data_IF_880143567170
#
_entry.id   IF_880143567170
#
_cell.length_a   1.000
_cell.length_b   1.000
_cell.length_c   1.000
_cell.angle_alpha   90.00
_cell.angle_beta   90.00
_cell.angle_gamma   90.00
#
_symmetry.space_group_name_H-M   'P 1'
#
loop_
_entity.id
_entity.type
_entity.pdbx_description
1 polymer ?
#
# COMPACT_ATOMS: atom_id res chain seq x y z
N UNK A 1 40.46 -16.29 22.01
CA UNK A 1 40.36 -15.39 21.00
C UNK A 1 41.53 -15.40 20.35
N UNK A 2 41.62 -16.19 19.14
CA UNK A 2 42.09 -16.45 18.19
C UNK A 2 42.17 -15.21 17.19
N UNK A 3 43.45 -14.36 16.90
CA UNK A 3 43.72 -13.65 15.82
C UNK A 3 42.66 -13.40 14.75
N UNK A 4 42.69 -14.72 14.15
CA UNK A 4 41.82 -14.89 12.98
C UNK A 4 39.97 -14.99 12.95
N UNK A 5 40.17 -15.32 13.99
CA UNK A 5 38.85 -15.15 14.85
C UNK A 5 38.47 -13.36 15.34
N UNK A 6 38.95 -12.57 15.20
CA UNK A 6 39.01 -10.98 15.31
C UNK A 6 39.33 -10.61 14.11
N UNK A 7 39.61 -10.75 13.27
CA UNK A 7 39.76 -10.49 11.87
C UNK A 7 38.69 -11.02 11.29
N UNK A 8 37.83 -12.38 11.55
CA UNK A 8 36.66 -12.49 10.70
C UNK A 8 35.58 -11.47 11.14
N UNK A 9 35.34 -11.36 12.33
CA UNK A 9 34.67 -10.82 13.15
C UNK A 9 34.59 -9.28 12.88
N UNK A 10 35.89 -8.74 12.50
CA UNK A 10 35.80 -7.60 11.92
C UNK A 10 35.55 -7.06 10.76
N UNK A 11 35.40 -8.18 9.74
CA UNK A 11 35.12 -8.34 8.25
C UNK A 11 33.32 -8.69 8.33
N UNK A 12 33.18 -9.65 9.17
CA UNK A 12 31.58 -9.62 9.00
C UNK A 12 30.87 -8.19 9.80
N UNK A 13 31.64 -7.47 10.56
CA UNK A 13 30.98 -6.33 10.90
C UNK A 13 31.11 -5.15 10.29
N UNK A 14 32.04 -5.17 9.17
CA UNK A 14 31.92 -4.16 7.82
C UNK A 14 31.35 -4.93 6.57
N UNK A 15 30.58 -6.14 6.33
CA UNK A 15 30.17 -6.83 5.48
C UNK A 15 28.76 -6.80 5.67
N UNK A 16 28.34 -7.11 7.07
CA UNK A 16 26.71 -7.45 7.58
C UNK A 16 25.78 -6.20 8.26
N UNK A 17 26.59 -5.39 8.08
CA UNK A 17 26.77 -3.55 8.54
C UNK A 17 25.34 -2.99 7.49
N UNK A 18 24.18 -2.95 7.71
CA UNK A 18 23.38 -2.84 6.67
C UNK A 18 23.53 -1.35 6.69
N UNK A 19 22.97 -0.72 5.45
CA UNK A 19 22.93 0.83 5.68
C UNK A 19 21.12 1.24 5.81
N UNK A 20 20.89 0.73 7.17
CA UNK A 20 19.71 1.05 7.72
C UNK A 20 19.37 3.16 7.55
N UNK A 21 18.11 3.05 6.63
CA UNK A 21 17.99 4.40 6.59
C UNK A 21 17.34 4.55 8.10
N UNK A 22 17.52 5.60 9.12
CA UNK A 22 17.16 4.85 10.44
C UNK A 22 15.75 5.91 10.20
N UNK A 23 14.78 5.90 10.90
CA UNK A 23 13.13 6.48 10.76
C UNK A 23 13.46 8.00 10.97
N UNK A 24 14.10 8.87 11.61
CA UNK A 24 14.22 9.95 11.91
C UNK A 24 15.27 10.54 10.50
N UNK A 25 15.35 9.73 10.30
CA UNK A 25 16.45 10.06 8.58
C UNK A 25 15.13 10.28 7.41
N UNK A 26 14.15 9.66 7.61
CA UNK A 26 13.01 9.50 6.60
C UNK A 26 13.27 11.26 6.53
N UNK A 27 13.14 11.83 5.57
CA UNK A 27 12.11 13.37 5.31
C UNK A 27 10.90 13.34 5.76
N UNK A 28 10.08 14.14 6.46
CA UNK A 28 8.53 14.33 6.71
C UNK A 28 8.20 15.60 5.81
N UNK A 29 8.81 15.90 4.67
CA UNK A 29 8.28 16.96 3.49
C UNK A 29 8.65 15.79 2.25
N UNK A 30 7.64 16.73 2.12
CA UNK A 30 7.34 16.36 0.11
C UNK A 30 8.64 15.95 -0.55
N UNK A 31 9.06 14.95 -1.27
CA UNK A 31 10.23 14.68 -2.25
C UNK A 31 10.09 14.80 -3.66
N UNK A 32 10.66 15.76 -4.40
CA UNK A 32 10.47 15.28 -5.97
C UNK A 32 11.57 14.19 -6.19
N UNK A 33 11.06 13.66 -7.83
CA UNK A 33 11.83 12.51 -7.95
C UNK A 33 13.26 12.41 -7.63
N UNK A 34 13.47 13.77 -8.00
CA UNK A 34 15.37 13.40 -8.50
C UNK A 34 15.88 13.34 -6.76
N UNK A 35 15.07 14.20 -6.12
CA UNK A 35 15.45 14.20 -4.52
C UNK A 35 15.21 12.57 -4.07
N UNK A 36 14.09 11.73 -4.35
CA UNK A 36 14.06 10.73 -4.01
C UNK A 36 15.27 9.71 -3.77
N UNK A 37 15.53 10.01 -5.60
CA UNK A 37 16.71 9.04 -6.36
C UNK A 37 17.78 9.46 -5.25
N UNK A 38 18.26 10.73 -5.26
CA UNK A 38 19.48 11.01 -4.18
C UNK A 38 19.40 10.83 -2.99
N UNK A 39 18.01 10.77 -2.61
CA UNK A 39 18.24 10.32 -1.06
C UNK A 39 18.47 9.04 -0.85
N UNK A 40 17.99 7.88 -1.92
CA UNK A 40 17.66 6.28 -1.52
C UNK A 40 19.63 6.28 -1.82
N UNK A 41 20.18 6.88 -3.04
CA UNK A 41 22.16 6.52 -3.42
C UNK A 41 22.64 7.16 -2.30
N UNK A 42 22.17 7.91 -1.84
CA UNK A 42 23.06 8.63 -0.38
C UNK A 42 23.15 7.47 0.71
N UNK A 43 22.01 6.77 1.04
CA UNK A 43 22.07 5.84 2.28
C UNK A 43 22.00 4.98 1.91
N UNK A 44 22.08 4.02 0.75
CA UNK A 44 21.58 2.88 0.11
C UNK A 44 22.98 1.98 -0.41
N UNK A 45 24.37 2.91 -0.84
CA UNK A 45 24.99 2.85 -1.41
C UNK A 45 25.90 1.54 -1.12
N UNK A 46 26.27 1.34 0.30
CA UNK A 46 27.38 0.93 0.74
C UNK A 46 27.91 -0.37 0.52
N UNK A 47 26.36 -1.70 0.33
CA UNK A 47 26.84 -2.82 0.36
C UNK A 47 26.78 -3.55 -1.05
N UNK A 48 27.55 -2.98 -2.01
CA UNK A 48 27.38 -3.09 -3.27
C UNK A 48 28.44 -3.14 -4.12
N UNK A 49 28.77 -4.35 -4.68
CA UNK A 49 29.79 -5.03 -5.00
C UNK A 49 30.27 -3.62 -6.46
N UNK A 50 31.16 -3.41 -6.69
CA UNK A 50 31.60 -1.71 -7.16
C UNK A 50 30.98 -2.03 -8.75
N UNK A 51 31.36 -3.60 -8.92
CA UNK A 51 31.18 -4.50 -10.31
C UNK A 51 29.94 -4.87 -10.73
N UNK A 52 28.63 -4.86 -9.82
CA UNK A 52 27.58 -5.30 -10.29
C UNK A 52 26.81 -4.58 -10.86
N UNK A 53 25.74 -5.11 -11.67
CA UNK A 53 24.85 -4.20 -12.12
C UNK A 53 23.51 -3.82 -10.99
N UNK A 54 23.72 -4.61 -9.99
CA UNK A 54 23.05 -4.18 -8.91
C UNK A 54 23.25 -3.05 -8.17
N UNK A 55 24.42 -2.23 -8.23
CA UNK A 55 25.07 -1.39 -7.90
C UNK A 55 24.41 0.03 -7.62
N UNK A 56 23.47 -0.35 -8.96
CA UNK A 56 22.50 1.18 -9.39
C UNK A 56 20.83 1.00 -7.81
N UNK A 57 20.91 1.26 -6.93
CA UNK A 57 20.19 2.16 -6.05
C UNK A 57 18.57 2.30 -7.11
N UNK A 58 17.80 2.72 -6.44
CA UNK A 58 16.40 2.78 -7.32
C UNK A 58 16.34 3.59 -8.41
N UNK A 59 16.51 3.65 -9.63
CA UNK A 59 16.13 4.71 -10.28
C UNK A 59 15.58 5.14 -11.00
N UNK A 60 15.06 6.20 -11.64
CA UNK A 60 14.03 7.23 -11.77
C UNK A 60 12.67 5.95 -12.94
N UNK A 61 13.30 5.35 -13.74
CA UNK A 61 12.77 4.08 -14.59
C UNK A 61 12.26 3.21 -13.95
N UNK A 62 12.60 2.29 -12.53
CA UNK A 62 12.18 1.40 -12.00
C UNK A 62 11.65 1.84 -11.00
N UNK A 63 11.41 3.16 -10.32
CA UNK A 63 10.56 4.15 -9.09
C UNK A 63 8.87 3.97 -10.21
N UNK A 64 9.06 4.25 -11.29
CA UNK A 64 7.72 5.34 -12.19
C UNK A 64 7.53 3.15 -12.75
N UNK A 65 8.09 2.29 -12.96
CA UNK A 65 7.88 0.99 -13.28
C UNK A 65 7.25 0.65 -12.03
N UNK A 66 7.08 0.79 -10.90
CA UNK A 66 6.78 0.03 -9.65
C UNK A 66 5.19 0.54 -9.40
N UNK A 67 5.09 2.18 -9.93
CA UNK A 67 4.27 2.97 -9.92
C UNK A 67 3.04 2.30 -10.87
N UNK A 68 3.84 2.40 -12.07
CA UNK A 68 2.45 1.70 -13.13
C UNK A 68 2.30 0.68 -13.01
N UNK A 69 3.08 -0.34 -12.35
CA UNK A 69 2.53 -1.95 -11.89
C UNK A 69 1.58 -1.95 -10.51
N UNK A 70 1.57 -0.49 -9.84
CA UNK A 70 0.28 -0.02 -8.72
C UNK A 70 0.83 -1.71 -7.76
N UNK A 71 3.02 -1.48 -7.64
CA UNK A 71 3.48 -1.93 -6.17
C UNK A 71 3.33 -0.24 -5.35
N UNK A 72 3.67 0.45 -6.32
CA UNK A 72 3.86 2.51 -5.07
C UNK A 72 2.86 2.61 -5.89
N UNK A 73 2.35 3.35 -4.31
CA UNK A 73 0.95 4.25 -4.83
C UNK A 73 1.17 5.43 -5.79
N UNK A 74 0.64 5.95 -6.58
CA UNK A 74 1.27 7.09 -7.81
C UNK A 74 1.21 8.73 -6.73
N UNK A 75 2.29 9.42 -6.76
CA UNK A 75 2.68 10.21 -6.57
C UNK A 75 1.19 11.52 -6.34
N UNK A 76 1.23 12.29 -5.51
CA UNK A 76 0.24 13.67 -5.73
C UNK A 76 1.25 14.31 -6.30
N UNK A 77 0.56 15.28 -7.61
CA UNK A 77 1.84 16.62 -8.34
C UNK A 77 3.31 16.43 -8.45
N UNK A 78 3.59 14.84 -8.43
CA UNK A 78 4.61 14.39 -8.53
C UNK A 78 5.86 14.65 -7.12
N UNK A 79 5.07 14.64 -6.41
CA UNK A 79 5.46 14.50 -5.00
C UNK A 79 5.43 13.06 -4.08
N UNK A 80 6.39 12.68 -3.44
CA UNK A 80 6.50 11.28 -2.44
C UNK A 80 6.71 11.88 -1.20
N UNK A 81 5.21 11.20 -0.53
CA UNK A 81 5.96 11.51 0.69
C UNK A 81 6.76 10.36 2.10
N UNK A 82 6.65 10.60 3.23
CA UNK A 82 7.27 9.66 3.79
C UNK A 82 7.31 8.44 3.90
N UNK A 83 5.59 7.96 3.48
CA UNK A 83 5.17 6.83 3.25
C UNK A 83 5.27 6.36 1.63
N UNK A 84 6.05 6.76 0.79
CA UNK A 84 6.49 6.14 -0.74
C UNK A 84 7.62 6.22 -0.30
N UNK A 85 8.89 6.73 0.07
CA UNK A 85 10.06 6.37 0.55
C UNK A 85 10.16 4.96 1.44
N UNK A 86 9.14 4.74 2.73
CA UNK A 86 9.29 3.73 3.16
C UNK A 86 8.83 1.99 2.57
N UNK A 87 8.23 2.48 1.59
CA UNK A 87 7.95 2.00 0.74
C UNK A 87 8.87 1.36 -0.27
N UNK A 88 9.75 2.26 -1.07
CA UNK A 88 10.20 1.77 -1.53
C UNK A 88 11.77 1.64 -0.88
N UNK A 89 12.64 1.68 0.21
CA UNK A 89 13.15 1.22 1.25
C UNK A 89 12.76 -0.38 1.03
N UNK A 90 11.63 -0.86 1.45
CA UNK A 90 11.10 -2.33 1.89
C UNK A 90 11.04 -2.69 -0.05
N UNK A 91 10.81 -2.21 -0.91
CA UNK A 91 11.28 -2.81 -2.10
C UNK A 91 12.28 -3.00 -2.41
N UNK A 92 13.67 -2.09 -2.32
CA UNK A 92 14.56 -2.19 -2.14
C UNK A 92 15.48 -3.89 -1.62
N UNK A 93 14.86 -3.69 -0.40
CA UNK A 93 15.75 -4.96 0.19
C UNK A 93 14.92 -6.18 -0.08
N UNK A 94 13.38 -6.00 0.00
CA UNK A 94 12.77 -7.57 -0.91
C UNK A 94 13.33 -8.26 -2.23
N UNK A 95 13.20 -6.89 -3.22
CA UNK A 95 13.82 -7.46 -4.26
C UNK A 95 14.42 -8.37 -4.89
N UNK A 96 16.00 -8.40 -4.10
CA UNK A 96 17.32 -9.12 -4.20
C UNK A 96 16.84 -10.54 -3.60
N UNK A 97 15.69 -10.78 -2.52
CA UNK A 97 15.61 -11.95 -2.01
C UNK A 97 13.61 -12.71 -2.37
N UNK A 98 13.05 -11.97 -2.58
CA UNK A 98 11.60 -12.61 -3.02
C UNK A 98 11.39 -11.99 -4.87
N UNK A 99 10.28 -12.94 -5.22
CA UNK A 99 9.59 -11.88 -6.71
C UNK A 99 9.14 -10.77 -6.52
N UNK A 100 9.17 -9.99 -7.21
CA UNK A 100 8.16 -8.87 -7.80
C UNK A 100 6.45 -8.84 -7.13
N UNK A 101 6.32 -10.11 -7.27
CA UNK A 101 4.90 -10.32 -6.95
C UNK A 101 4.67 -11.20 -5.76
N UNK A 102 5.72 -11.43 -4.85
CA UNK A 102 5.32 -11.74 -3.35
C UNK A 102 5.76 -10.49 -3.05
N UNK A 103 6.73 -9.29 -3.21
CA UNK A 103 6.51 -7.89 -2.88
C UNK A 103 5.32 -7.36 -3.11
N UNK A 104 4.48 -7.60 -4.33
CA UNK A 104 3.11 -7.31 -4.01
C UNK A 104 2.30 -8.17 -3.47
N UNK A 105 1.94 -9.19 -3.01
CA UNK A 105 1.44 -9.91 -1.88
C UNK A 105 1.76 -9.31 -0.65
N UNK A 106 2.95 -8.81 -0.20
CA UNK A 106 3.05 -8.13 0.55
C UNK A 106 3.01 -7.49 1.41
N UNK A 107 3.31 -6.11 -0.02
CA UNK A 107 2.61 -4.27 -0.01
C UNK A 107 1.17 -3.93 -0.15
N UNK A 108 0.83 -5.08 -1.00
CA UNK A 108 -0.59 -4.63 -1.39
C UNK A 108 -1.75 -4.18 0.27
N UNK A 109 -1.44 -5.36 1.27
CA UNK A 109 -2.23 -4.81 2.48
C UNK A 109 -1.90 -3.73 3.26
N UNK A 110 -0.18 -3.51 3.17
CA UNK A 110 0.62 -2.47 4.43
C UNK A 110 -0.37 -0.82 3.69
N UNK A 111 -0.71 -0.96 2.05
CA UNK A 111 -0.69 0.30 1.63
C UNK A 111 -2.08 0.13 1.81
N UNK A 112 -2.99 -0.36 1.66
CA UNK A 112 -4.12 -0.58 1.69
C UNK A 112 -4.74 -0.05 3.25
N UNK A 113 -4.37 -0.83 4.19
CA UNK A 113 -4.34 -0.17 5.64
C UNK A 113 -3.51 0.80 6.04
N UNK A 114 -2.39 1.38 6.02
CA UNK A 114 -1.73 2.44 6.49
C UNK A 114 -1.40 3.37 5.60
N UNK A 115 -0.81 3.41 4.28
CA UNK A 115 -0.27 4.37 3.93
C UNK A 115 -1.91 5.69 3.30
N UNK A 116 -1.01 7.26 3.91
CA UNK A 116 -1.43 8.51 4.27
C UNK A 116 -2.45 7.90 5.26
N UNK A 117 -2.39 7.01 5.94
CA UNK A 117 -3.50 7.40 6.88
C UNK A 117 -2.75 8.29 8.40
N UNK A 118 -3.38 9.05 7.48
CA UNK A 118 -3.57 10.22 9.69
C UNK A 118 -4.23 10.50 10.63
N UNK A 119 -3.69 9.53 11.94
CA UNK A 119 -4.37 10.02 13.01
C UNK A 119 -5.68 9.06 12.93
N UNK A 120 -5.61 7.90 12.91
CA UNK A 120 -6.50 7.03 13.90
C UNK A 120 -6.26 5.96 14.94
N UNK A 121 -7.58 4.82 15.55
CA UNK A 121 -6.88 4.12 16.34
C UNK A 121 -6.07 2.84 15.74
N UNK A 122 -4.88 3.42 15.21
CA UNK A 122 -4.24 2.34 14.66
C UNK A 122 -2.54 3.15 14.20
N UNK A 123 -1.85 1.85 14.34
CA UNK A 123 -0.11 2.53 14.29
C UNK A 123 0.10 3.09 12.75
N UNK A 124 0.62 4.44 12.18
CA UNK A 124 0.93 4.30 11.34
C UNK A 124 1.99 3.69 10.43
N UNK A 125 2.42 4.15 9.24
CA UNK A 125 3.67 3.14 8.35
C UNK A 125 4.68 3.90 8.41
N UNK A 126 5.17 4.69 9.47
CA UNK A 126 6.60 5.43 9.69
C UNK A 126 6.06 4.53 11.40
N UNK A 127 5.56 4.40 12.27
CA UNK A 127 5.52 3.35 13.59
C UNK A 127 5.79 2.23 13.25
N UNK A 128 5.17 1.23 12.07
CA UNK A 128 5.75 0.22 11.56
C UNK A 128 7.22 0.06 11.29
N UNK A 129 7.45 0.87 10.72
CA UNK A 129 8.92 0.97 9.98
C UNK A 129 9.78 0.91 11.13
N UNK A 130 9.30 1.71 12.01
CA UNK A 130 10.42 2.47 13.17
C UNK A 130 10.77 0.58 14.08
N UNK A 131 9.46 0.06 14.18
CA UNK A 131 9.39 -1.27 15.06
C UNK A 131 10.44 -2.49 14.27
N UNK A 132 10.00 -2.34 13.04
CA UNK A 132 11.18 -3.26 12.07
C UNK A 132 12.33 -3.01 12.06
N UNK A 133 12.89 -1.89 12.16
CA UNK A 133 13.88 -0.75 12.30
C UNK A 133 14.35 -1.82 13.76
N UNK A 134 13.94 -1.72 14.84
CA UNK A 134 14.47 -1.89 15.88
C UNK A 134 14.47 -2.68 16.72
N UNK A 135 13.81 -4.34 15.20
CA UNK A 135 13.71 -6.06 15.73
C UNK A 135 15.15 -6.19 15.14
N UNK A 136 14.94 -5.68 14.02
CA UNK A 136 16.44 -5.89 12.65
C UNK A 136 17.88 -5.39 13.15
N UNK A 137 17.29 -4.08 14.21
CA UNK A 137 19.20 -3.95 14.45
C UNK A 137 19.52 -5.07 15.81
N UNK A 138 18.19 -5.47 16.66
CA UNK A 138 18.38 -6.43 17.87
C UNK A 138 19.27 -7.83 16.42
N UNK A 139 18.28 -8.45 15.22
CA UNK A 139 19.18 -9.26 14.53
C UNK A 139 20.77 -9.27 14.38
N UNK A 140 20.95 -8.33 13.97
CA UNK A 140 22.75 -8.21 13.74
C UNK A 140 23.71 -9.09 14.31
N UNK A 141 23.28 -9.22 15.63
CA UNK A 141 24.64 -9.93 16.51
C UNK A 141 24.33 -11.56 16.61
N UNK A 142 22.79 -12.13 15.85
CA UNK A 142 22.46 -13.22 16.05
C UNK A 142 22.58 -13.86 14.42
N UNK A 143 23.20 -12.50 13.53
CA UNK A 143 23.79 -13.26 12.06
C UNK A 143 25.04 -13.22 12.48
N UNK A 144 25.70 -11.89 12.83
CA UNK A 144 27.13 -12.78 13.30
C UNK A 144 27.59 -13.56 13.88
N UNK A 145 26.87 -14.27 15.19
CA UNK A 145 27.35 -15.10 15.64
C UNK A 145 26.78 -17.04 14.83
N UNK A 146 25.88 -16.70 13.73
CA UNK A 146 25.38 -17.37 13.02
C UNK A 146 26.22 -17.80 11.70
N UNK A 147 27.13 -16.89 11.15
CA UNK A 147 28.39 -16.55 10.72
C UNK A 147 29.57 -17.30 11.19
N UNK A 148 30.00 -16.97 12.65
CA UNK A 148 31.10 -17.48 13.23
C UNK A 148 30.96 -18.80 13.85
N UNK A 149 29.92 -19.50 14.01
CA UNK A 149 29.17 -20.48 14.20
C UNK A 149 29.73 -21.35 12.37
N UNK A 150 29.09 -21.36 11.51
CA UNK A 150 29.00 -21.80 10.54
C UNK A 150 30.85 -22.06 10.17
N UNK A 151 31.69 -20.61 10.04
CA UNK A 151 32.99 -21.13 10.09
C UNK A 151 33.25 -21.91 11.36
N UNK A 152 32.97 -21.76 12.23
CA UNK A 152 33.48 -22.92 13.11
C UNK A 152 33.48 -24.34 12.99
N UNK A 153 32.01 -25.15 12.75
CA UNK A 153 31.79 -26.11 11.97
C UNK A 153 32.46 -26.67 10.91
N UNK A 154 33.17 -25.41 10.06
CA UNK A 154 33.68 -25.77 8.70
C UNK A 154 34.84 -25.84 9.81
N UNK A 155 36.10 -25.18 9.75
CA UNK A 155 37.51 -25.61 10.23
C UNK A 155 37.46 -26.91 10.95
N UNK A 156 36.16 -27.12 11.94
CA UNK A 156 36.58 -28.44 12.46
C UNK A 156 36.06 -29.54 12.01
N UNK A 157 35.45 -29.24 10.94
CA UNK A 157 35.05 -30.82 9.96
C UNK A 157 35.99 -31.10 8.91
N UNK A 158 36.85 -29.51 8.34
CA UNK A 158 37.56 -30.20 7.34
C UNK A 158 39.16 -29.55 7.86
N UNK A 159 39.07 -30.01 9.12
CA UNK A 159 40.56 -29.63 9.96
C UNK A 159 41.67 -30.26 8.78
N UNK A 160 41.15 -31.53 8.29
CA UNK A 160 42.36 -32.61 7.63
C UNK A 160 42.31 -32.43 6.45
N UNK A 161 41.38 -31.03 6.08
CA UNK A 161 41.71 -31.07 4.30
C UNK A 161 42.51 -29.75 3.97
N UNK A 162 43.59 -30.62 3.02
CA UNK A 162 44.57 -29.69 2.47
C UNK A 162 44.40 -27.97 1.58
N UNK A 163 43.38 -28.58 1.18
CA UNK A 163 42.94 -27.32 0.20
C UNK A 163 42.17 -26.07 1.07
N UNK A 164 42.31 -25.03 1.05
CA UNK A 164 42.10 -23.71 1.11
C UNK A 164 40.45 -23.66 0.19
N UNK A 165 40.75 -23.84 -0.86
CA UNK A 165 39.48 -23.88 -1.68
C UNK A 165 38.52 -24.31 -0.91
N UNK A 166 38.23 -25.92 -0.54
CA UNK A 166 37.30 -26.23 -0.22
C UNK A 166 37.05 -25.71 0.73
N UNK A 167 37.54 -25.62 1.79
CA UNK A 167 36.93 -24.98 3.14
C UNK A 167 36.24 -23.97 3.16
N UNK A 168 36.83 -23.17 2.04
CA UNK A 168 35.91 -21.52 2.46
C UNK A 168 34.53 -22.42 0.89
N UNK A 169 34.72 -23.12 0.34
CA UNK A 169 33.61 -23.56 -0.59
C UNK A 169 32.76 -24.22 0.50
N UNK A 170 32.60 -25.22 0.98
CA UNK A 170 31.70 -25.67 2.15
C UNK A 170 31.68 -24.53 3.31
N UNK A 171 32.23 -23.47 3.91
CA UNK A 171 31.45 -22.59 4.18
C UNK A 171 30.72 -21.86 3.76
N UNK A 172 30.59 -21.23 2.15
CA UNK A 172 29.78 -21.23 0.87
C UNK A 172 28.70 -21.64 1.10
N UNK A 173 28.76 -22.95 1.58
CA UNK A 173 27.39 -23.69 0.71
C UNK A 173 26.72 -23.66 2.51
N UNK A 174 27.13 -24.02 3.37
CA UNK A 174 26.52 -24.04 4.71
C UNK A 174 25.42 -22.21 5.43
N UNK A 175 26.29 -21.30 4.26
CA UNK A 175 26.00 -19.95 4.28
C UNK A 175 24.76 -20.18 3.24
N UNK A 176 24.65 -20.65 1.91
CA UNK A 176 23.82 -20.38 1.12
C UNK A 176 22.84 -21.23 1.48
N UNK A 177 22.93 -22.75 2.35
CA UNK A 177 21.58 -23.61 2.44
C UNK A 177 20.84 -22.80 3.89
N UNK A 178 21.59 -21.83 4.61
CA UNK A 178 20.46 -21.14 5.50
C UNK A 178 20.10 -20.27 4.74
N UNK A 179 20.72 -18.94 4.08
CA UNK A 179 19.73 -18.23 2.74
C UNK A 179 18.84 -18.89 2.74
N UNK A 180 18.86 -19.77 2.23
CA UNK A 180 18.27 -20.66 1.22
C UNK A 180 16.54 -21.08 1.66
N UNK A 181 16.84 -21.58 2.85
CA UNK A 181 16.05 -22.18 3.89
C UNK A 181 15.19 -21.24 4.87
N UNK A 182 15.28 -19.80 4.88
CA UNK A 182 14.95 -18.45 5.42
C UNK A 182 14.00 -17.48 4.58
N UNK A 183 14.52 -18.37 3.30
CA UNK A 183 14.30 -17.92 1.85
C UNK A 183 12.86 -18.32 1.67
N UNK A 184 12.89 -19.69 1.74
CA UNK A 184 11.56 -20.62 1.87
C UNK A 184 10.66 -20.11 2.70
N UNK A 185 11.11 -19.93 3.52
CA UNK A 185 9.89 -19.75 5.17
C UNK A 185 9.33 -18.39 5.02
N UNK A 186 10.36 -17.39 4.41
CA UNK A 186 9.77 -16.24 3.98
C UNK A 186 8.60 -15.67 2.63
N UNK A 187 8.74 -17.03 1.63
CA UNK A 187 7.44 -17.19 0.87
C UNK A 187 6.75 -18.03 1.65
N UNK A 188 6.90 -18.72 2.40
CA UNK A 188 5.34 -19.41 2.66
C UNK A 188 4.63 -18.49 3.96
N UNK A 189 5.33 -17.82 4.34
CA UNK A 189 4.90 -16.55 5.49
C UNK A 189 3.79 -15.98 4.06
N UNK A 190 4.58 -15.55 3.28
CA UNK A 190 4.15 -14.49 2.20
C UNK A 190 2.66 -14.84 1.55
N UNK A 191 2.78 -16.22 1.21
CA UNK A 191 1.31 -17.28 0.67
C UNK A 191 0.29 -16.91 2.02
N UNK A 192 0.55 -17.06 2.89
CA UNK A 192 -0.39 -17.40 3.77
C UNK A 192 -0.93 -15.57 4.15
N UNK A 193 -0.04 -14.79 4.47
CA UNK A 193 -0.97 -13.28 4.19
C UNK A 193 -1.56 -13.37 3.15
N UNK A 194 -1.13 -13.60 1.50
CA UNK A 194 -1.89 -13.55 0.34
C UNK A 194 -3.37 -14.34 0.90
N UNK A 195 -3.27 -16.01 1.54
CA UNK A 195 -4.60 -15.95 1.73
C UNK A 195 -5.52 -15.64 2.77
N UNK A 196 -4.87 -15.16 3.61
CA UNK A 196 -5.85 -14.11 4.67
C UNK A 196 -5.98 -13.41 4.10
N UNK A 197 -5.42 -12.62 3.35
CA UNK A 197 -5.86 -10.85 2.57
C UNK A 197 -7.12 -11.44 1.65
N UNK A 198 -7.56 -12.52 0.81
CA UNK A 198 -8.25 -13.14 -0.19
C UNK A 198 -9.21 -13.33 1.03
N UNK A 199 -9.12 -14.32 1.89
CA UNK A 199 -10.28 -14.27 2.83
C UNK A 199 -11.00 -13.07 3.52
N UNK A 200 -10.24 -12.25 3.82
CA UNK A 200 -10.75 -10.99 4.40
C UNK A 200 -11.60 -10.34 2.89
N UNK A 201 -10.91 -10.29 2.07
CA UNK A 201 -11.39 -9.43 1.02
C UNK A 201 -13.32 -10.06 0.90
N UNK A 202 -13.55 -11.15 0.66
CA UNK A 202 -14.16 -12.35 -0.01
C UNK A 202 -15.44 -12.09 1.30
N UNK A 203 -15.28 -11.84 2.55
CA UNK A 203 -15.93 -11.56 3.80
C UNK A 203 -16.56 -10.46 3.85
N UNK A 204 -15.54 -9.30 3.72
CA UNK A 204 -15.76 -7.75 3.37
C UNK A 204 -17.04 -7.78 2.20
N UNK A 205 -16.63 -8.25 1.14
CA UNK A 205 -17.53 -8.09 -0.16
C UNK A 205 -19.01 -8.62 0.39
N UNK A 206 -19.07 -9.47 0.43
CA UNK A 206 -20.28 -10.82 1.21
C UNK A 206 -21.12 -9.46 2.05
N UNK A 207 -20.53 -9.08 3.38
CA UNK A 207 -20.90 -8.26 3.99
C UNK A 207 -21.70 -6.81 3.22
N UNK A 208 -20.46 -6.35 2.35
CA UNK A 208 -21.45 -5.36 1.29
C UNK A 208 -22.66 -5.65 0.65
N UNK A 209 -22.14 -6.77 -0.06
CA UNK A 209 -23.60 -7.11 -0.48
C UNK A 209 -25.12 -7.66 0.02
N UNK A 210 -24.76 -8.03 1.34
CA UNK A 210 -25.57 -8.32 1.96
C UNK A 210 -26.58 -6.87 2.61
N UNK A 211 -25.79 -5.82 3.06
CA UNK A 211 -26.05 -4.69 3.20
C UNK A 211 -26.76 -3.77 2.00
N UNK A 212 -26.47 -4.07 0.98
CA UNK A 212 -26.88 -3.71 -0.33
C UNK A 212 -28.11 -3.98 -0.10
N UNK A 213 -28.40 -5.49 -0.26
CA UNK A 213 -29.94 -6.01 -0.48
C UNK A 213 -30.51 -5.35 0.55
N UNK A 214 -30.43 -5.17 2.05
CA UNK A 214 -30.88 -5.04 2.83
C UNK A 214 -31.90 -3.62 2.64
N UNK A 215 -30.59 -2.73 2.53
CA UNK A 215 -31.03 -1.55 1.43
C UNK A 215 -32.12 -1.49 0.62
N UNK A 216 -31.98 -2.29 -0.29
CA UNK A 216 -33.01 -2.12 -1.74
C UNK A 216 -34.41 -2.28 -1.59
N UNK A 217 -34.44 -3.59 -0.13
CA UNK A 217 -35.00 -4.40 0.56
C UNK A 217 -36.24 -3.23 1.19
N UNK A 218 -35.57 -2.30 2.13
CA UNK A 218 -36.35 -1.30 2.52
C UNK A 218 -36.67 -0.13 1.93
N UNK A 219 -35.95 0.08 1.33
CA UNK A 219 -36.36 1.25 -0.33
C UNK A 219 -37.29 0.97 -0.91
N UNK A 220 -38.15 -0.44 -1.02
CA UNK A 220 -38.82 -1.28 -1.61
C UNK A 220 -39.89 -0.96 -0.80
N UNK A 221 -39.74 -1.10 0.34
CA UNK A 221 -41.00 -1.20 1.06
C UNK A 221 -41.50 0.44 1.75
N UNK A 222 -40.38 1.08 1.28
CA UNK A 222 -41.15 2.72 1.63
C UNK A 222 -42.04 3.03 0.36
N UNK A 223 -41.46 2.56 -0.49
CA UNK A 223 -41.86 2.83 -1.81
C UNK A 223 -43.84 2.27 -2.22
N UNK A 224 -43.54 1.05 -1.74
CA UNK A 224 -44.86 0.39 -1.74
C UNK A 224 -46.04 1.05 -0.17
N UNK A 225 -45.09 1.28 0.61
CA UNK A 225 -45.85 2.25 1.71
C UNK A 225 -46.33 3.66 0.74
N UNK A 226 -45.70 4.27 1.00
CA UNK A 226 -46.23 5.40 -0.04
C UNK A 226 -47.24 5.35 -1.36
N UNK A 227 -47.31 3.95 -1.62
CA UNK A 227 -48.28 3.69 -2.96
C UNK A 227 -49.72 3.70 -2.11
N UNK A 228 -49.85 2.70 -0.91
CA UNK A 228 -50.98 2.43 -0.08
C UNK A 228 -51.70 3.38 0.29
N UNK A 229 -50.31 4.58 0.92
CA UNK A 229 -51.41 5.98 1.30
C UNK A 229 -51.82 6.83 0.58
N UNK A 230 -51.39 6.91 -0.64
CA UNK A 230 -51.75 7.70 -1.71
C UNK A 230 -52.76 7.09 -2.38
N UNK A 231 -53.31 5.75 -1.96
CA UNK A 231 -54.45 4.66 -2.59
C UNK A 231 -55.41 5.01 -1.44
N UNK A 232 -55.05 5.53 -0.72
CA UNK A 232 -56.45 5.31 0.87
C UNK A 232 -56.90 6.90 0.52
N UNK A 233 -55.62 8.30 0.73
CA UNK A 233 -55.95 9.35 0.32
C UNK A 233 -57.02 9.95 -0.84
N UNK A 234 -57.01 9.38 -1.94
CA UNK A 234 -57.76 9.05 -2.93
C UNK A 234 -59.05 9.00 -2.80
N UNK A 235 -59.20 7.95 -1.85
CA UNK A 235 -60.51 6.88 -1.60
C UNK A 235 -61.49 7.80 -0.64
N UNK A 236 -60.25 8.71 -0.18
CA UNK A 236 -61.59 9.75 0.87
C UNK A 236 -61.93 10.89 -0.02
N UNK A 237 -61.17 11.39 -0.54
CA UNK A 237 -61.27 12.83 -1.55
C UNK A 237 -62.80 12.26 -2.44
N UNK A 238 -62.90 10.60 -2.58
CA UNK A 238 -64.20 10.73 -3.63
C UNK A 238 -65.52 10.21 -2.66
N UNK A 239 -65.34 10.53 -1.48
CA UNK A 239 -66.60 10.32 -0.94
C UNK A 239 -66.73 11.37 -0.49
N UNK A 240 -66.22 12.41 -0.36
CA UNK A 240 -66.62 14.13 -0.44
C UNK A 240 -67.28 14.87 -1.03
N UNK A 241 -66.97 14.26 -2.91
CA UNK A 241 -67.35 14.81 -3.91
C UNK A 241 -69.52 14.42 -4.59
N UNK A 242 -69.83 13.60 -3.25
CA UNK A 242 -70.94 12.99 -3.89
C UNK A 242 -72.21 14.22 -3.23
N UNK A 243 -72.25 15.60 -2.41
CA UNK A 243 -73.52 15.94 -1.92
C UNK A 243 -72.75 17.49 -1.75
N UNK A 244 -73.75 17.95 -2.89
CA UNK A 244 -74.29 19.14 -3.13
C UNK A 244 -74.37 19.43 -4.73
N UNK A 245 -74.87 18.94 -4.97
CA UNK A 245 -76.15 19.67 -6.65
C UNK A 245 -76.72 20.87 -5.89
N UNK A 246 -76.63 22.14 -6.22
CA UNK A 246 -77.84 23.65 -6.61
C UNK A 246 -77.49 24.89 -6.11
N UNK A 247 -77.75 25.23 -6.80
CA UNK A 247 -78.49 26.65 -7.32
C UNK A 247 -77.44 28.25 -7.30
N UNK A 248 -77.37 28.21 -8.55
CA UNK A 248 -77.83 29.85 -9.17
C UNK A 248 -76.48 30.41 -9.25
N UNK A 249 -76.55 30.68 -10.83
CA UNK A 249 -77.01 31.98 -12.06
C UNK A 249 -76.44 33.34 -11.54
N UNK A 250 -75.75 33.42 -12.29
CA UNK A 250 -75.48 34.99 -12.82
C UNK A 250 -74.03 35.93 -12.41
N UNK A 251 -73.66 36.05 -12.94
CA UNK A 251 -73.42 37.30 -14.16
C UNK A 251 -72.21 37.91 -14.16
N UNK A 252 -71.80 38.11 -15.61
CA UNK A 252 -71.44 39.36 -16.61
C UNK A 252 -70.21 39.89 -15.76
N UNK A 253 -69.36 39.83 -17.00
CA UNK A 253 -68.78 40.65 -18.47
C UNK A 253 -67.22 41.34 -17.95
N UNK A 254 -66.72 41.11 -19.00
CA UNK A 254 -65.76 41.67 -19.22
C UNK A 254 -64.40 42.40 -18.83
N UNK A 255 -63.25 42.34 -19.01
CA UNK A 255 -62.85 43.42 -20.31
C UNK A 255 -61.39 43.09 -20.20
N UNK A 256 -60.77 42.30 -21.46
CA UNK A 256 -60.21 43.47 -22.43
C UNK A 256 -58.53 43.68 -21.96
N UNK A 257 -57.38 43.45 -23.10
CA UNK A 257 -56.60 44.09 -23.64
C UNK A 257 -55.44 44.61 -22.39
N UNK A 258 -53.99 44.20 -23.41
CA UNK A 258 -53.37 44.78 -24.45
C UNK A 258 -51.91 44.03 -23.77
N UNK A 259 -51.44 43.39 -24.71
CA UNK A 259 -50.23 43.44 -26.00
C UNK A 259 -49.01 44.12 -25.85
N UNK A 260 -48.00 44.03 -26.14
CA UNK A 260 -47.24 44.17 -27.14
C UNK A 260 -45.28 44.29 -26.56
N UNK A 261 -44.75 43.12 -26.94
CA UNK A 261 -43.91 43.23 -28.06
C UNK A 261 -42.60 44.33 -27.48
N UNK A 262 -41.60 43.70 -27.46
CA UNK A 262 -40.26 44.40 -28.21
C UNK A 262 -39.19 43.72 -27.83
N UNK A 263 -38.20 42.83 -28.64
CA UNK A 263 -37.19 42.66 -29.53
C UNK A 263 -35.90 43.19 -29.35
N UNK A 264 -35.07 42.51 -29.58
CA UNK A 264 -33.80 42.72 -30.44
C UNK A 264 -32.87 43.80 -30.44
N UNK A 265 -31.69 42.48 -29.89
CA UNK A 265 -30.14 42.84 -31.09
C UNK A 265 -28.59 43.11 -30.57
N UNK A 266 -28.35 42.37 -30.81
CA UNK A 266 -26.63 42.23 -31.06
C UNK A 266 -25.94 43.13 -30.49
N UNK A 267 -24.51 43.09 -30.35
CA UNK A 267 -23.49 41.95 -31.33
C UNK A 267 -22.47 42.30 -30.97
N UNK A 268 -21.48 41.43 -31.09
CA UNK A 268 -19.92 41.55 -31.75
C UNK A 268 -19.33 42.47 -30.70
N UNK A 269 -17.93 41.93 -30.28
CA UNK A 269 -16.89 41.61 -30.91
C UNK A 269 -15.75 41.98 -30.38
N UNK A 270 -14.36 41.08 -30.74
CA UNK A 270 -13.10 41.45 -30.45
C UNK A 270 -12.41 42.15 -29.44
N UNK A 271 -11.69 41.37 -28.53
CA UNK A 271 -10.00 41.52 -28.97
C UNK A 271 -9.66 40.03 -27.91
#
# INVERSE_FOLDING_TARGET
MNEKENELKKEIRRLIRLDYIMPEDIPDIELYMDQVTRFMDTHLQRNVRADSDESKTLTKTMINNYTKNKLLPPPEKKRYTKEHIIMLISIYYLKNIVSISDIRKLLDPMKERYFNREGGDGKSLGEIYSEIFNLEKRQYFNIENSILRAEEITEFKMKDADDEYVKKLTFIYMLAYDIYSKKCFMEHLIDEIDEAEKKRKEVEALKAAKKQAAKKTAAKKASSGKAAANKAAAKDSAKTAAGKSSAKTSSKTAAQKTAVKKTSKQGTDKK
#
